data_IF_153906616857
#
_entry.id   IF_153906616857
#
_cell.length_a   1.000
_cell.length_b   1.000
_cell.length_c   1.000
_cell.angle_alpha   90.00
_cell.angle_beta   90.00
_cell.angle_gamma   90.00
#
_symmetry.space_group_name_H-M   'P 1'
#
loop_
_entity.id
_entity.type
_entity.pdbx_description
1 polymer ?
#
# COMPACT_ATOMS: atom_id res chain seq x y z
N UNK A 1 -18.83 16.24 12.19
CA UNK A 1 -18.38 16.02 10.49
C UNK A 1 -17.30 15.47 10.47
N UNK A 2 -16.74 16.20 10.92
CA UNK A 2 -14.80 15.84 10.86
C UNK A 2 -14.14 14.58 10.50
N UNK A 3 -14.87 13.84 11.90
CA UNK A 3 -14.56 12.55 11.77
C UNK A 3 -14.71 11.48 10.51
N UNK A 4 -16.15 11.92 9.56
CA UNK A 4 -15.94 11.12 8.44
C UNK A 4 -15.20 11.38 7.40
N UNK A 5 -14.53 13.32 7.52
CA UNK A 5 -14.07 13.00 6.46
C UNK A 5 -12.37 12.26 6.80
N UNK A 6 -11.98 12.24 8.04
CA UNK A 6 -10.21 11.75 8.30
C UNK A 6 -10.82 10.15 8.10
N UNK A 7 -11.75 9.55 8.15
CA UNK A 7 -11.76 7.97 7.62
C UNK A 7 -12.05 7.62 6.52
N UNK A 8 -12.61 8.23 5.66
CA UNK A 8 -12.78 8.43 4.12
C UNK A 8 -11.01 8.62 3.55
N UNK A 9 -10.26 9.33 3.95
CA UNK A 9 -9.06 9.79 3.76
C UNK A 9 -8.28 8.78 4.11
N UNK A 10 -8.42 8.74 5.26
CA UNK A 10 -7.40 7.27 5.05
C UNK A 10 -7.79 5.82 4.64
N UNK A 11 -9.01 5.69 4.51
CA UNK A 11 -9.76 4.45 3.39
C UNK A 11 -9.00 4.48 1.83
N UNK A 12 -8.91 6.10 1.38
CA UNK A 12 -8.69 6.25 0.13
C UNK A 12 -6.76 6.54 0.28
N UNK A 13 -6.51 6.39 1.00
CA UNK A 13 -4.68 6.67 1.31
C UNK A 13 -4.64 4.66 1.14
N UNK A 14 -4.86 4.05 1.67
CA UNK A 14 -4.76 2.70 2.06
C UNK A 14 -5.29 2.21 0.28
N UNK A 15 -5.86 3.05 -0.28
CA UNK A 15 -6.38 1.92 -1.89
C UNK A 15 -5.33 2.94 -2.78
N UNK A 16 -5.21 4.17 -2.48
CA UNK A 16 -4.16 4.82 -3.33
C UNK A 16 -2.69 3.31 -3.18
N UNK A 17 -2.35 3.29 -1.98
CA UNK A 17 -1.06 2.47 -2.06
C UNK A 17 -1.06 0.80 -2.57
N UNK A 18 -2.08 0.21 -1.97
CA UNK A 18 -2.53 -1.09 -2.75
C UNK A 18 -2.28 -0.83 -4.39
N UNK A 19 -3.11 0.11 -4.80
CA UNK A 19 -3.18 0.17 -6.22
C UNK A 19 -2.08 0.47 -6.88
N UNK A 20 -1.08 1.75 -6.32
CA UNK A 20 -0.11 1.37 -6.95
C UNK A 20 1.30 0.41 -6.85
N UNK A 21 1.16 -0.24 -5.94
CA UNK A 21 1.63 -1.75 -5.69
C UNK A 21 1.06 -2.93 -6.22
N UNK A 22 -0.18 -3.24 -6.79
CA UNK A 22 -0.94 -4.07 -7.58
C UNK A 22 0.04 -3.80 -9.51
N UNK A 23 0.19 -2.05 -9.57
CA UNK A 23 0.32 -1.85 -11.21
C UNK A 23 1.66 -2.20 -11.02
N UNK A 24 2.63 -1.85 -10.08
CA UNK A 24 3.89 -2.06 -10.18
C UNK A 24 4.27 -3.45 -10.25
N UNK A 25 3.69 -4.23 -9.38
CA UNK A 25 3.79 -5.70 -9.29
C UNK A 25 3.55 -6.36 -11.05
N UNK A 26 2.73 -5.96 -11.80
CA UNK A 26 2.90 -6.66 -12.83
C UNK A 26 3.64 -6.13 -14.05
N UNK A 27 4.15 -4.61 -13.69
CA UNK A 27 5.26 -3.91 -14.38
C UNK A 27 6.44 -4.30 -13.97
N UNK A 28 6.83 -4.98 -12.97
CA UNK A 28 8.06 -5.25 -12.89
C UNK A 28 7.91 -6.59 -12.54
N UNK A 29 7.27 -7.35 -13.19
CA UNK A 29 7.29 -9.01 -13.10
C UNK A 29 7.13 -9.74 -11.90
N UNK A 30 6.34 -8.87 -10.63
CA UNK A 30 6.53 -9.62 -9.53
C UNK A 30 7.94 -8.77 -8.36
N UNK A 31 8.71 -8.25 -9.37
CA UNK A 31 9.82 -7.73 -8.27
C UNK A 31 9.28 -6.71 -7.55
N UNK A 32 9.71 -6.20 -5.97
CA UNK A 32 9.35 -4.82 -5.18
C UNK A 32 9.90 -3.91 -5.36
N UNK A 33 8.74 -3.16 -5.75
CA UNK A 33 9.73 -1.18 -5.55
C UNK A 33 10.64 -0.84 -5.01
N UNK A 34 11.40 -0.21 -5.00
CA UNK A 34 12.41 0.46 -3.63
C UNK A 34 11.71 1.93 -3.48
N UNK A 35 11.15 2.34 -2.15
CA UNK A 35 10.72 3.43 -1.84
C UNK A 35 11.65 3.94 -0.80
N UNK A 36 11.76 5.45 -0.96
CA UNK A 36 12.72 5.97 -0.07
C UNK A 36 11.84 6.36 1.44
N UNK A 37 12.42 6.60 2.69
CA UNK A 37 11.90 6.36 3.68
C UNK A 37 11.00 7.82 4.01
N UNK A 38 11.79 8.78 2.76
CA UNK A 38 10.39 10.08 2.67
C UNK A 38 9.32 9.84 2.22
N UNK A 39 9.72 8.90 1.38
CA UNK A 39 7.96 8.50 0.48
C UNK A 39 7.10 7.62 1.37
N UNK A 40 7.37 7.16 2.39
CA UNK A 40 6.86 6.34 3.09
C UNK A 40 6.60 7.14 4.37
N UNK A 41 7.52 7.73 5.20
CA UNK A 41 7.47 8.33 6.71
C UNK A 41 7.09 10.14 5.82
N UNK A 42 6.86 10.37 5.51
CA UNK A 42 6.94 11.76 5.12
C UNK A 42 5.63 12.14 5.76
N UNK A 43 4.41 11.89 5.55
CA UNK A 43 3.12 12.16 6.31
C UNK A 43 2.84 11.12 7.17
N UNK A 44 2.40 11.19 8.35
CA UNK A 44 2.05 10.02 9.91
C UNK A 44 1.27 9.12 9.20
N UNK A 45 -0.20 10.07 8.11
CA UNK A 45 -1.14 9.27 7.75
C UNK A 45 -0.47 8.11 6.66
N UNK A 46 0.42 8.05 5.71
CA UNK A 46 0.73 7.97 4.66
C UNK A 46 1.92 6.51 5.67
N UNK A 47 2.38 7.04 6.32
CA UNK A 47 3.13 5.86 7.36
C UNK A 47 1.86 4.94 7.93
N UNK A 48 1.33 5.12 8.75
CA UNK A 48 -0.03 4.44 8.89
C UNK A 48 -0.66 3.42 7.96
N UNK A 49 -0.61 4.32 6.72
CA UNK A 49 -1.42 3.09 5.64
C UNK A 49 -0.08 2.00 5.55
N UNK A 50 0.85 2.13 5.02
CA UNK A 50 1.89 1.33 5.24
C UNK A 50 1.88 0.18 6.18
N UNK A 51 1.94 0.40 7.16
CA UNK A 51 2.28 -0.35 8.81
C UNK A 51 1.00 -0.62 8.52
N UNK A 52 -0.31 -0.18 8.62
CA UNK A 52 -1.62 -0.83 8.60
C UNK A 52 -1.80 -2.32 7.37
N UNK A 53 -1.65 -2.04 6.09
CA UNK A 53 -1.56 -2.95 5.28
C UNK A 53 -0.08 -4.36 5.15
N UNK A 54 0.69 -4.02 5.93
CA UNK A 54 1.78 -4.64 5.87
C UNK A 54 1.66 -5.59 7.16
N UNK A 55 0.68 -5.07 8.80
CA UNK A 55 0.07 -6.01 9.34
C UNK A 55 -1.47 -6.77 8.78
N UNK A 56 -1.88 -6.13 7.88
CA UNK A 56 -3.07 -7.36 7.25
C UNK A 56 -2.37 -8.29 6.57
N UNK A 57 -1.25 -8.15 6.28
CA UNK A 57 -0.41 -9.13 5.01
C UNK A 57 -0.90 -8.95 3.76
N UNK A 58 -1.07 -7.70 3.33
CA UNK A 58 -1.34 -7.03 2.02
C UNK A 58 -0.61 -6.76 1.30
N UNK A 59 1.41 -6.47 2.10
CA UNK A 59 1.78 -5.98 1.75
C UNK A 59 3.29 -6.17 2.31
N UNK A 60 4.38 -6.84 1.56
CA UNK A 60 5.90 -7.25 2.24
C UNK A 60 6.90 -5.76 2.44
N UNK A 61 7.23 -5.17 3.70
CA UNK A 61 7.68 -4.62 3.72
C UNK A 61 9.22 -4.33 4.36
N UNK A 62 11.10 -4.48 3.89
CA UNK A 62 11.90 -4.82 4.08
C UNK A 62 12.90 -3.46 4.06
N UNK A 63 13.95 -3.19 4.63
CA UNK A 63 14.80 -2.31 4.53
C UNK A 63 16.02 -2.53 3.64
N UNK A 64 16.61 -2.12 3.00
CA UNK A 64 17.80 -2.27 1.80
C UNK A 64 18.70 -1.63 2.14
N UNK A 65 18.54 -0.91 2.88
CA UNK A 65 20.10 0.30 3.16
C UNK A 65 19.55 1.96 2.71
N UNK A 66 20.80 2.74 3.16
CA UNK A 66 20.20 4.31 2.99
C UNK A 66 18.55 5.19 3.29
N UNK A 67 18.15 4.06 4.31
CA UNK A 67 17.10 4.45 4.76
C UNK A 67 15.66 4.51 3.74
N UNK A 68 15.83 3.80 2.85
CA UNK A 68 15.02 3.03 1.22
C UNK A 68 14.65 1.70 2.39
N UNK A 69 13.48 1.17 1.42
CA UNK A 69 12.95 0.47 1.56
C UNK A 69 11.96 -0.61 0.75
N UNK A 70 12.63 -1.82 0.30
CA UNK A 70 11.88 -2.73 -0.71
C UNK A 70 10.31 -2.99 -0.32
N UNK A 71 9.40 -2.65 -0.79
CA UNK A 71 8.08 -2.76 -0.68
C UNK A 71 7.26 -3.62 -2.03
N UNK A 72 6.41 -4.59 -1.55
CA UNK A 72 5.58 -5.41 -2.43
C UNK A 72 4.54 -6.06 -1.85
N UNK A 73 3.67 -5.58 -3.10
CA UNK A 73 2.05 -6.43 -2.94
C UNK A 73 2.13 -7.77 -2.56
N UNK A 74 1.37 -8.32 -1.67
CA UNK A 74 1.33 -9.90 -1.63
C UNK A 74 0.10 -10.14 -2.58
N UNK A 75 0.17 -11.70 -2.69
CA UNK A 75 -1.18 -12.23 -3.48
C UNK A 75 -2.39 -11.86 -3.20
N UNK A 76 -2.64 -11.97 -1.48
CA UNK A 76 -3.22 -11.64 -0.75
C UNK A 76 -3.62 -10.04 -0.92
N UNK A 77 -2.92 -9.02 -0.94
CA UNK A 77 -3.26 -7.69 -1.71
C UNK A 77 -4.06 -7.34 -2.86
N UNK A 78 -3.41 -8.53 -3.38
CA UNK A 78 -4.17 -8.46 -4.77
C UNK A 78 -5.29 -9.18 -5.31
N UNK A 79 -5.42 -10.18 -4.11
CA UNK A 79 -6.74 -10.89 -3.92
C UNK A 79 -7.93 -9.50 -3.66
N UNK A 80 -7.48 -8.82 -2.39
CA UNK A 80 -8.40 -8.15 -1.86
C UNK A 80 -8.37 -6.69 -2.69
N UNK A 81 -7.77 -6.40 -3.73
CA UNK A 81 -8.08 -5.00 -4.93
C UNK A 81 -9.07 -6.31 -5.61
N UNK A 82 -9.11 -7.14 -6.30
CA UNK A 82 -9.64 -7.63 -7.71
C UNK A 82 -10.98 -8.07 -6.79
N UNK A 83 -11.11 -8.56 -6.03
CA UNK A 83 -12.52 -8.70 -4.67
C UNK A 83 -13.12 -7.50 -4.78
N UNK A 84 -12.32 -6.24 -4.62
CA UNK A 84 -13.23 -5.35 -4.42
C UNK A 84 -13.72 -4.43 -5.49
N UNK A 85 -13.00 -4.94 -7.00
CA UNK A 85 -13.60 -4.38 -8.00
C UNK A 85 -14.64 -5.33 -8.84
N UNK A 86 -14.68 -6.60 -8.69
CA UNK A 86 -15.91 -7.89 -8.74
C UNK A 86 -17.13 -7.17 -8.37
N UNK A 87 -17.28 -6.96 -7.50
CA UNK A 87 -19.04 -6.50 -6.81
C UNK A 87 -19.90 -5.84 -7.52
N UNK A 88 -18.74 -5.19 -8.57
CA UNK A 88 -20.10 -4.35 -9.66
C UNK A 88 -20.11 -4.89 -11.01
N UNK A 89 -20.20 -6.18 -11.09
CA UNK A 89 -20.15 -6.84 -12.80
C UNK A 89 -21.36 -7.94 -12.38
#
# INVERSE_FOLDING_TARGET
>A
MERMGQFNRRRGLRREVLGRLYDSWFELAGEPVILTGDEINGEIERKLAYRYLAEKGLLRMSPVGDGSFEVSITVQGIDRIEMTTGENE
#
